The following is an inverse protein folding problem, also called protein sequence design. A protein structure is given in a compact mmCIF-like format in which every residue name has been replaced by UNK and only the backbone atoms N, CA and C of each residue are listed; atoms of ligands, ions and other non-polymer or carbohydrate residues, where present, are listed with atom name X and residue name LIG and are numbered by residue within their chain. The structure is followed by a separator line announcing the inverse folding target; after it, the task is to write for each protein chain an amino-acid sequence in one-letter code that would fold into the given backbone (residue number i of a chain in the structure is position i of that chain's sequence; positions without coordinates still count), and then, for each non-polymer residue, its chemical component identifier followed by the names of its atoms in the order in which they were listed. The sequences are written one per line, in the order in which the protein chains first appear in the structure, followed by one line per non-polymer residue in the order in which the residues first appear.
data_IF_160841114282
#
_entry.id   IF_160841114282
#
_cell.length_a   1.000
_cell.length_b   1.000
_cell.length_c   1.000
_cell.angle_alpha   90.00
_cell.angle_beta   90.00
_cell.angle_gamma   90.00
#
_symmetry.space_group_name_H-M   'P 1'
#
loop_
_entity.id
_entity.type
_entity.pdbx_description
1 polymer ?
#
# COMPACT_ATOMS: atom_id res chain seq x y z
N UNK A 1 10.64 -7.32 -5.60
CA UNK A 1 8.81 -7.45 -6.35
C UNK A 1 8.91 -6.15 -7.21
N UNK A 2 8.56 -7.49 -8.17
CA UNK A 2 7.58 -6.40 -9.90
C UNK A 2 6.85 -5.51 -9.38
N UNK A 3 6.80 -5.25 -10.52
CA UNK A 3 5.74 -3.39 -10.62
C UNK A 3 4.22 -4.00 -10.69
N UNK A 4 3.78 -5.13 -10.87
CA UNK A 4 2.64 -5.89 -11.08
C UNK A 4 2.25 -6.32 -9.44
N UNK A 5 3.04 -6.82 -8.84
CA UNK A 5 2.74 -7.11 -7.35
C UNK A 5 2.71 -5.24 -6.81
N UNK A 6 3.94 -4.51 -6.92
CA UNK A 6 3.82 -2.88 -6.31
C UNK A 6 2.77 -1.66 -6.25
N UNK A 7 2.12 -2.73 -7.74
CA UNK A 7 0.82 -1.59 -7.77
C UNK A 7 -0.44 -2.07 -7.03
N UNK A 8 -0.14 -2.80 -5.97
CA UNK A 8 -1.45 -3.31 -5.14
C UNK A 8 -1.41 -2.66 -3.69
N UNK A 9 0.59 -2.01 -3.55
CA UNK A 9 1.15 -1.33 -2.58
C UNK A 9 0.03 -0.03 -2.42
N UNK A 10 0.89 0.59 -3.91
CA UNK A 10 0.42 2.00 -3.78
C UNK A 10 -0.76 2.52 -3.95
N UNK A 11 -1.48 1.64 -4.55
CA UNK A 11 -3.00 1.55 -4.69
C UNK A 11 -3.69 1.59 -3.36
N UNK A 12 -3.53 0.63 -2.33
CA UNK A 12 -3.91 0.41 -1.24
C UNK A 12 -3.79 1.75 -0.17
N UNK A 13 -2.48 1.96 -0.24
CA UNK A 13 -1.85 3.71 0.26
C UNK A 13 -2.66 4.42 -0.46
N UNK A 14 -3.31 4.66 -1.56
CA UNK A 14 -3.64 5.78 -2.15
C UNK A 14 -5.67 5.84 -1.33
N UNK A 15 -5.97 4.30 -1.13
CA UNK A 15 -7.30 4.56 -1.13
C UNK A 15 -7.87 5.72 0.14
N UNK A 16 -8.41 6.26 0.13
CA UNK A 16 -9.41 7.52 1.28
C UNK A 16 -9.88 6.42 2.15
N UNK A 17 -9.50 7.10 3.16
CA UNK A 17 -9.76 6.27 4.87
C UNK A 17 -8.97 4.82 4.68
N UNK A 18 -7.60 4.48 4.40
CA UNK A 18 -6.99 3.48 4.23
C UNK A 18 -5.37 3.99 5.11
N UNK A 19 -5.20 4.67 5.92
CA UNK A 19 -4.27 4.80 6.69
C UNK A 19 -3.58 3.74 7.18
N UNK A 20 -2.19 3.91 7.77
CA UNK A 20 -1.15 3.34 7.72
C UNK A 20 -1.51 1.58 8.50
N UNK A 21 -2.05 2.24 10.28
CA UNK A 21 -2.77 0.92 10.46
C UNK A 21 -3.81 0.17 9.91
N UNK A 22 -4.43 1.02 9.60
CA UNK A 22 -5.36 0.29 8.66
C UNK A 22 -5.31 -0.62 7.73
N UNK A 23 -4.15 0.09 6.53
CA UNK A 23 -3.67 -0.72 5.65
C UNK A 23 -2.77 -2.50 6.43
N UNK A 24 -1.82 -2.04 7.18
CA UNK A 24 -1.31 -3.18 8.14
C UNK A 24 -2.63 -3.89 8.16
N UNK A 25 -3.50 -4.25 9.11
CA UNK A 25 -4.47 -4.79 9.82
C UNK A 25 -5.35 -5.72 8.45
N UNK A 26 -5.25 -4.58 7.25
CA UNK A 26 -6.02 -5.30 6.07
C UNK A 26 -4.93 -6.74 5.64
N UNK A 27 -3.85 -5.97 5.50
CA UNK A 27 -2.45 -6.73 4.90
C UNK A 27 -2.61 -8.12 5.55
N UNK A 28 -2.28 -8.13 6.79
CA UNK A 28 -2.04 -9.24 8.24
C UNK A 28 -2.75 -9.74 8.03
N UNK A 29 -4.56 -9.81 7.98
CA UNK A 29 -5.62 -10.31 7.79
C UNK A 29 -5.87 -11.19 6.79
N UNK A 30 -5.60 -10.18 5.23
CA UNK A 30 -6.31 -10.69 4.41
C UNK A 30 -4.81 -11.19 3.34
N UNK A 31 -3.42 -11.29 4.16
CA UNK A 31 -2.21 -12.05 3.66
C UNK A 31 -1.64 -11.10 2.94
N UNK A 32 -2.23 -10.29 1.67
CA UNK A 32 -1.40 -9.31 1.08
C UNK A 32 -2.73 -8.11 0.71
N UNK A 33 -1.85 -6.96 -0.31
CA UNK A 33 -2.48 -5.72 -0.70
C UNK A 33 -3.53 -6.04 -2.02
N UNK A 34 -2.87 -7.47 -2.40
CA UNK A 34 -4.07 -7.84 -3.77
C UNK A 34 -5.05 -8.42 -3.00
N UNK A 35 -4.78 -9.33 -2.10
CA UNK A 35 -6.16 -9.53 -1.64
C UNK A 35 -7.72 -9.05 -0.66
N UNK A 36 -6.82 -7.45 -0.79
CA UNK A 36 -7.68 -6.88 0.24
C UNK A 36 -8.65 -6.34 -0.87
N UNK A 37 -7.63 -5.96 -2.08
CA UNK A 37 -9.10 -5.68 -3.35
C UNK A 37 -10.01 -7.14 -4.00
N UNK A 38 -8.84 -7.95 -3.84
CA UNK A 38 -10.47 -9.47 -3.90
C UNK A 38 -11.11 -9.87 -3.24
N UNK A 39 -11.08 -8.91 -2.11
CA UNK A 39 -11.99 -9.24 -0.90
C UNK A 39 -13.40 -9.08 -1.04
N UNK A 40 -14.33 -9.86 -0.90
CA UNK A 40 -16.17 -9.14 -0.58
C UNK A 40 -16.12 -8.11 0.44
N UNK A 41 -17.16 -7.60 0.27
CA UNK A 41 -17.68 -6.64 1.39
C UNK A 41 -17.80 -7.39 2.65
N UNK A 42 -18.04 -8.51 2.79
CA UNK A 42 -18.54 -9.39 4.11
C UNK A 42 -16.95 -9.54 4.50
N UNK A 43 -15.92 -10.27 4.37
CA UNK A 43 -14.61 -10.10 4.70
C UNK A 43 -13.99 -8.53 4.93
N UNK A 44 -14.44 -7.54 4.63
CA UNK A 44 -13.83 -6.44 4.81
C UNK A 44 -14.37 -5.94 5.82
N UNK A 45 -15.93 -6.10 6.33
CA UNK A 45 -16.86 -5.50 7.41
C UNK A 45 -16.29 -6.64 8.50
N UNK A 46 -16.39 -8.12 7.99
CA UNK A 46 -15.11 -8.65 9.05
C UNK A 46 -14.00 -8.28 10.22
N UNK A 47 -13.37 -7.36 9.07
CA UNK A 47 -12.05 -7.07 9.51
C UNK A 47 -12.16 -5.55 10.30
N UNK A 48 -12.30 -5.42 11.28
CA UNK A 48 -12.16 -4.08 12.55
C UNK A 48 -12.91 -3.69 11.96
N UNK A 49 -14.54 -3.84 11.62
CA UNK A 49 -15.26 -2.99 11.50
C UNK A 49 -15.64 -1.27 10.63
N UNK A 50 -14.86 -2.11 9.13
CA UNK A 50 -14.98 -1.09 8.85
C UNK A 50 -15.77 0.11 8.10
N UNK A 51 -15.80 1.11 8.47
CA UNK A 51 -17.12 2.07 8.03
C UNK A 51 -17.45 1.75 6.34
N UNK A 52 -18.69 1.49 6.32
CA UNK A 52 -19.35 1.32 4.64
C UNK A 52 -18.74 2.26 3.54
N UNK A 53 -18.68 3.45 3.93
CA UNK A 53 -17.59 4.52 3.33
C UNK A 53 -15.83 3.78 2.90
N UNK A 54 -15.84 3.12 3.67
CA UNK A 54 -14.18 2.35 3.27
C UNK A 54 -14.26 1.55 2.59
N UNK A 55 -15.49 0.87 2.98
CA UNK A 55 -15.42 -0.47 1.75
C UNK A 55 -15.43 -0.05 0.64
N UNK A 56 -16.34 0.82 0.59
CA UNK A 56 -16.88 1.38 -0.62
C UNK A 56 -15.78 2.01 -1.78
N UNK A 57 -15.19 2.56 -0.68
CA UNK A 57 -13.41 2.78 -1.45
C UNK A 57 -12.70 2.26 -1.88
N UNK A 58 -12.60 1.41 -0.97
CA UNK A 58 -11.73 -0.45 -1.34
C UNK A 58 -12.07 -0.61 -2.74
N UNK A 59 -13.38 -1.42 -2.78
CA UNK A 59 -13.98 -2.27 -3.67
C UNK A 59 -14.10 -1.26 -5.22
N UNK A 60 -14.15 -0.16 -5.29
CA UNK A 60 -14.23 0.98 -5.78
C UNK A 60 -13.25 1.43 -6.29
N UNK A 61 -11.93 1.11 -5.93
CA UNK A 61 -11.58 1.37 -6.21
C UNK A 61 -10.42 1.13 -7.88
N UNK A 62 -10.00 2.03 -8.54
CA UNK A 62 -9.17 1.75 -9.97
C UNK A 62 -7.66 1.23 -9.73
N UNK A 63 -7.16 0.00 -9.35
CA UNK A 63 -5.83 -0.21 -8.92
C UNK A 63 -5.03 0.02 -10.03
N UNK A 64 -5.23 -0.06 -11.41
CA UNK A 64 -4.56 0.01 -12.49
C UNK A 64 -4.04 1.43 -12.79
N UNK A 65 -5.45 2.01 -12.75
CA UNK A 65 -5.24 3.36 -13.43
C UNK A 65 -4.26 4.35 -12.52
N UNK A 66 -4.60 4.33 -11.08
CA UNK A 66 -3.80 4.95 -9.99
C UNK A 66 -2.53 4.64 -9.68
N UNK A 67 -2.35 3.30 -9.61
CA UNK A 67 -0.97 3.05 -8.95
C UNK A 67 0.06 3.57 -11.04
N UNK A 68 -0.78 2.90 -12.10
CA UNK A 68 0.03 3.62 -13.32
C UNK A 68 0.18 5.05 -13.08
N UNK A 69 -0.81 5.68 -12.43
CA UNK A 69 -0.81 7.54 -12.44
C UNK A 69 0.70 7.74 -11.28
N UNK A 70 0.53 6.99 -10.28
CA UNK A 70 1.31 7.41 -9.09
C UNK A 70 2.72 7.16 -9.76
N UNK A 71 3.04 5.96 -10.12
CA UNK A 71 4.12 5.41 -10.85
C UNK A 71 4.83 6.77 -11.60
N UNK A 72 4.38 7.04 -12.78
CA UNK A 72 4.37 8.02 -13.63
C UNK A 72 5.07 9.30 -12.97
N UNK A 73 4.16 10.24 -12.00
CA UNK A 73 4.14 10.88 -11.09
C UNK A 73 5.91 11.13 -10.22
N UNK A 74 6.24 9.73 -9.45
CA UNK A 74 6.95 9.43 -8.44
C UNK A 74 8.78 9.57 -9.47
N UNK A 75 8.24 9.00 -10.92
CA UNK A 75 9.50 8.20 -11.76
C UNK A 75 10.15 10.07 -12.79
N UNK A 76 8.48 10.77 -12.63
CA UNK A 76 9.04 12.24 -12.97
C UNK A 76 9.97 12.95 -12.65
N UNK A 77 9.66 13.13 -10.94
CA UNK A 77 10.44 13.36 -10.06
C UNK A 77 11.79 12.99 -9.90
N UNK A 78 12.11 12.08 -10.55
CA UNK A 78 13.38 11.46 -10.52
C UNK A 78 13.57 10.60 -8.76
N UNK A 79 12.41 10.35 -8.44
CA UNK A 79 12.11 9.30 -7.34
C UNK A 79 11.83 8.08 -7.75
N UNK A 80 11.54 7.27 -6.26
CA UNK A 80 11.64 5.42 -6.36
C UNK A 80 10.94 5.70 -5.22
N UNK A 81 9.65 4.26 -5.64
CA UNK A 81 8.78 4.21 -4.62
C UNK A 81 9.60 2.52 -4.05
N UNK A 82 9.36 2.50 -2.78
CA UNK A 82 9.42 1.34 -2.01
C UNK A 82 8.43 1.05 -1.00
N UNK A 83 8.51 -0.40 -1.10
CA UNK A 83 7.38 -0.94 -0.03
C UNK A 83 7.97 -2.06 1.47
N UNK A 84 7.13 -2.30 1.76
CA UNK A 84 7.78 -2.66 3.66
C UNK A 84 8.51 -3.76 2.85
N UNK A 85 7.70 -4.59 2.00
CA UNK A 85 8.88 -5.88 1.34
C UNK A 85 9.74 -5.55 0.31
N UNK A 86 10.17 -4.41 0.08
CA UNK A 86 11.50 -3.83 -0.54
C UNK A 86 12.57 -4.39 0.08
N UNK A 87 13.70 -5.09 0.00
CA UNK A 87 15.03 -5.64 0.43
C UNK A 87 15.76 -4.54 0.62
N UNK A 88 15.41 -3.57 -0.12
CA UNK A 88 16.23 -2.03 0.01
C UNK A 88 15.14 -0.97 1.28
N UNK A 89 14.30 -1.08 1.73
CA UNK A 89 13.49 -0.61 2.55
C UNK A 89 14.61 -0.57 4.16
N UNK A 90 14.25 0.54 4.50
CA UNK A 90 15.21 1.12 5.75
C UNK A 90 14.90 0.13 6.98
N UNK A 91 15.61 -0.75 7.51
CA UNK A 91 15.35 -1.35 8.86
C UNK A 91 15.11 -0.60 10.06
N UNK A 92 15.81 0.04 10.07
CA UNK A 92 15.47 1.51 11.63
C UNK A 92 13.61 1.40 11.63
N UNK A 93 13.14 2.31 9.81
CA UNK A 93 12.24 2.45 9.69
C UNK A 93 10.70 1.44 9.48
N UNK A 94 11.47 0.59 8.61
CA UNK A 94 10.62 -0.94 9.36
C UNK A 94 10.56 -1.57 10.89
N UNK A 95 11.47 -1.29 11.62
CA UNK A 95 11.20 -1.90 13.24
C UNK A 95 10.27 -1.02 14.13
N UNK A 96 9.80 0.43 13.47
CA UNK A 96 8.94 0.97 14.14
C UNK A 96 7.93 0.89 14.38
N UNK A 97 6.50 1.08 15.52
CA UNK A 97 5.21 0.54 15.78
C UNK A 97 4.45 0.65 14.27
N UNK A 98 4.02 1.32 13.83
CA UNK A 98 3.19 1.61 12.31
C UNK A 98 4.54 2.15 11.51
N UNK A 99 5.09 1.55 10.64
CA UNK A 99 6.12 1.26 9.47
C UNK A 99 5.35 1.86 8.39
N UNK A 100 5.63 3.40 7.26
CA UNK A 100 4.54 3.36 6.23
C UNK A 100 5.06 2.11 5.07
N UNK A 101 3.75 1.51 4.82
CA UNK A 101 3.64 0.61 3.86
C UNK A 101 4.16 0.83 2.26
N UNK A 102 4.42 2.37 2.03
CA UNK A 102 4.95 2.89 0.61
C UNK A 102 5.88 3.71 1.03
N UNK A 103 7.03 4.14 1.03
CA UNK A 103 8.35 5.22 0.99
C UNK A 103 8.91 5.84 -1.00
N UNK A 104 8.54 6.93 -0.75
CA UNK A 104 9.00 7.58 -1.74
C UNK A 104 10.13 8.43 -2.10
N UNK A 105 11.32 8.05 -2.36
CA UNK A 105 12.68 8.33 -1.97
C UNK A 105 13.58 9.03 -3.28
N UNK A 106 14.21 10.01 -2.91
CA UNK A 106 14.95 10.24 -4.03
C UNK A 106 16.06 10.23 -3.61
N UNK A 107 16.88 9.69 -4.57
CA UNK A 107 18.53 9.45 -4.13
C UNK A 107 19.35 8.20 -4.32
N UNK A 108 20.03 7.80 -3.41
CA UNK A 108 20.94 6.37 -2.92
C UNK A 108 20.47 5.69 -1.91
N UNK A 109 19.74 4.96 -1.69
CA UNK A 109 19.90 4.54 -0.26
C UNK A 109 21.29 3.75 -0.25
N UNK A 110 21.74 4.45 0.49
CA UNK A 110 23.33 4.08 1.11
C UNK A 110 23.05 2.94 2.71
N UNK A 111 23.13 1.69 2.46
CA UNK A 111 22.97 0.94 3.73
C UNK A 111 23.30 1.50 5.09
N UNK A 112 22.50 1.42 6.50
CA UNK A 112 23.03 1.63 7.50
C UNK A 112 23.03 0.66 8.36
#
# INVERSE_FOLDING_TARGET
MDRDSKKYWVALNMVVGVGKTLFHRLVTSLGSPQKVFQATRHELHGIARLPDKTVDQILGFDVDRNAEREFKLVEAMGAQILTLESPDYPELLKSIYDPPPVLDYKGKIQGI
#
